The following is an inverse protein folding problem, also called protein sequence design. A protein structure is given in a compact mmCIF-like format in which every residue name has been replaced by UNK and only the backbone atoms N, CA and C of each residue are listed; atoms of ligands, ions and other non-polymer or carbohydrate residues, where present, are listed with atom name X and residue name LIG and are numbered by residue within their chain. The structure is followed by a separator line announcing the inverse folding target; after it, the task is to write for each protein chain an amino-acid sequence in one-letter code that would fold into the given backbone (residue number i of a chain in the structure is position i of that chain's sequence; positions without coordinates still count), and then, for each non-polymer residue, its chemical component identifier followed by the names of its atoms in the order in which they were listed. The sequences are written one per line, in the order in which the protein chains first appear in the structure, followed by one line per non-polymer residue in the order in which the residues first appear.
data_IF_204799281444
#
_entry.id   IF_204799281444
#
_cell.length_a   1.000
_cell.length_b   1.000
_cell.length_c   1.000
_cell.angle_alpha   90.00
_cell.angle_beta   90.00
_cell.angle_gamma   90.00
#
_symmetry.space_group_name_H-M   'P 1'
#
loop_
_entity.id
_entity.type
_entity.pdbx_description
1 polymer ?
#
# COMPACT_ATOMS: atom_id res chain seq x y z
N UNK A 1 -8.63 -30.84 4.18
CA UNK A 1 -9.53 -31.02 5.94
C UNK A 1 -9.52 -29.37 5.54
N UNK A 2 -11.29 -29.12 4.93
CA UNK A 2 -11.05 -28.12 4.79
C UNK A 2 -12.36 -27.60 6.04
N UNK A 3 -12.10 -26.55 6.66
CA UNK A 3 -12.32 -26.23 7.64
C UNK A 3 -13.44 -25.43 6.99
N UNK A 4 -14.88 -25.72 7.10
CA UNK A 4 -16.61 -24.97 6.53
C UNK A 4 -16.62 -24.38 7.48
N UNK A 5 -15.94 -23.05 7.55
CA UNK A 5 -16.02 -22.40 8.66
C UNK A 5 -18.06 -21.30 8.46
N UNK A 6 -18.59 -22.13 9.51
CA UNK A 6 -20.31 -22.14 9.52
C UNK A 6 -20.25 -20.25 9.27
N UNK A 7 -21.01 -20.14 8.49
CA UNK A 7 -21.28 -18.90 7.93
C UNK A 7 -22.40 -18.05 8.71
N UNK A 8 -22.94 -18.91 9.61
CA UNK A 8 -24.18 -18.62 10.58
C UNK A 8 -23.49 -18.18 11.44
N UNK A 9 -22.37 -18.46 11.69
CA UNK A 9 -21.93 -17.53 13.18
C UNK A 9 -20.97 -16.30 13.04
N UNK A 10 -21.17 -15.68 11.69
CA UNK A 10 -20.65 -14.46 11.50
C UNK A 10 -21.45 -13.37 12.19
N UNK A 11 -21.43 -12.30 13.18
CA UNK A 11 -21.86 -10.98 13.66
C UNK A 11 -22.81 -10.73 12.59
N UNK A 12 -23.84 -9.98 12.77
CA UNK A 12 -24.75 -9.86 11.81
C UNK A 12 -24.59 -8.35 11.25
N UNK A 13 -23.47 -7.51 11.85
CA UNK A 13 -22.43 -6.88 11.47
C UNK A 13 -22.03 -7.37 10.01
N UNK A 14 -20.90 -8.29 10.03
CA UNK A 14 -20.24 -9.00 8.78
C UNK A 14 -21.12 -9.00 7.63
N UNK A 15 -22.37 -9.79 8.22
CA UNK A 15 -23.37 -9.75 6.89
C UNK A 15 -23.71 -8.79 5.98
N UNK A 16 -24.21 -7.64 6.87
CA UNK A 16 -24.38 -6.39 6.22
C UNK A 16 -23.10 -5.76 5.08
N UNK A 17 -21.56 -6.15 5.15
CA UNK A 17 -20.61 -5.64 4.95
C UNK A 17 -20.38 -6.45 3.47
N UNK A 18 -20.38 -7.95 3.54
CA UNK A 18 -20.12 -8.15 2.37
C UNK A 18 -20.49 -7.43 1.28
N UNK A 19 -22.26 -6.57 1.05
CA UNK A 19 -22.44 -5.49 0.39
C UNK A 19 -21.78 -4.54 0.16
N UNK A 20 -21.18 -3.78 1.55
CA UNK A 20 -20.26 -2.92 1.17
C UNK A 20 -18.63 -2.99 0.62
N UNK A 21 -18.05 -4.55 0.01
CA UNK A 21 -17.01 -4.87 -0.18
C UNK A 21 -16.92 -4.78 -1.68
N UNK A 22 -17.53 -5.29 -2.38
CA UNK A 22 -17.48 -5.40 -3.51
C UNK A 22 -18.05 -3.86 -4.31
N UNK A 23 -18.82 -3.21 -3.32
CA UNK A 23 -18.74 -1.84 -3.62
C UNK A 23 -17.91 -0.97 -3.17
N UNK A 24 -16.78 -0.63 -2.47
CA UNK A 24 -15.35 -0.36 -2.04
C UNK A 24 -14.84 -0.68 -3.34
N UNK A 25 -14.51 -1.89 -3.59
CA UNK A 25 -13.20 -2.20 -4.91
C UNK A 25 -14.02 -1.83 -5.82
N UNK A 26 -15.39 -1.83 -6.38
CA UNK A 26 -15.75 -1.13 -7.48
C UNK A 26 -15.81 0.40 -7.32
N UNK A 27 -16.24 0.82 -6.18
CA UNK A 27 -15.81 2.22 -6.52
C UNK A 27 -14.61 2.86 -6.16
N UNK A 28 -13.07 2.09 -5.50
CA UNK A 28 -11.65 2.58 -5.89
C UNK A 28 -11.65 2.42 -7.32
N UNK A 29 -11.65 1.04 -8.31
CA UNK A 29 -12.15 1.07 -9.59
C UNK A 29 -12.31 1.73 -10.69
N UNK A 30 -13.75 2.61 -10.16
CA UNK A 30 -14.59 3.55 -10.77
C UNK A 30 -13.76 4.78 -10.68
N UNK A 31 -13.42 5.07 -9.38
CA UNK A 31 -12.87 6.46 -9.14
C UNK A 31 -11.57 6.63 -10.10
N UNK A 32 -10.25 5.44 -10.32
CA UNK A 32 -9.44 5.51 -10.90
C UNK A 32 -9.38 5.31 -12.29
N UNK A 33 -10.71 4.87 -12.55
CA UNK A 33 -11.25 5.03 -14.12
C UNK A 33 -11.62 6.43 -14.55
N UNK A 34 -12.35 7.06 -13.50
CA UNK A 34 -12.64 8.57 -14.15
C UNK A 34 -11.29 9.29 -13.94
N UNK A 35 -10.34 8.87 -12.74
CA UNK A 35 -8.69 10.24 -12.99
C UNK A 35 -8.11 9.42 -13.78
N UNK A 36 -7.97 8.65 -14.64
CA UNK A 36 -7.29 8.33 -15.53
C UNK A 36 -8.16 8.99 -16.74
N UNK A 37 -9.17 9.05 -17.06
CA UNK A 37 -9.89 9.91 -18.05
C UNK A 37 -9.64 11.58 -17.78
N UNK A 38 -9.50 11.90 -16.55
CA UNK A 38 -9.27 13.60 -16.15
C UNK A 38 -7.76 13.85 -16.53
N UNK A 39 -6.63 12.94 -16.04
CA UNK A 39 -5.34 13.32 -16.37
C UNK A 39 -4.99 13.40 -17.70
N UNK A 40 -6.05 12.78 -18.65
CA UNK A 40 -5.45 12.91 -20.18
C UNK A 40 -6.22 13.96 -20.70
N UNK A 41 -7.02 14.74 -20.20
CA UNK A 41 -8.18 15.77 -20.52
C UNK A 41 -7.55 16.88 -19.86
N UNK A 42 -6.70 17.01 -19.22
CA UNK A 42 -6.20 18.49 -18.64
C UNK A 42 -4.65 18.55 -19.05
N UNK A 43 -4.38 17.70 -20.11
CA UNK A 43 -3.35 18.32 -20.97
C UNK A 43 -3.49 19.53 -21.91
N UNK A 44 -4.01 21.25 -21.79
CA UNK A 44 -4.16 21.79 -22.99
C UNK A 44 -2.45 21.86 -23.71
N UNK A 45 -2.21 22.21 -24.75
CA UNK A 45 -1.48 22.25 -25.85
C UNK A 45 -1.13 23.68 -25.34
N UNK A 46 0.30 23.68 -25.53
CA UNK A 46 1.53 25.20 -25.42
C UNK A 46 0.60 26.49 -26.04
N UNK A 47 -0.08 27.11 -24.95
CA UNK A 47 -0.71 28.06 -24.47
C UNK A 47 0.10 29.09 -23.70
N UNK A 48 0.74 29.92 -24.07
CA UNK A 48 1.35 31.38 -23.39
C UNK A 48 0.48 32.04 -22.06
N UNK A 49 1.44 31.20 -20.56
CA UNK A 49 0.86 31.98 -19.96
C UNK A 49 1.05 33.27 -19.79
N UNK A 50 0.76 34.48 -19.42
CA UNK A 50 1.38 35.93 -18.84
C UNK A 50 1.56 36.00 -17.62
N UNK A 51 3.10 36.66 -17.33
CA UNK A 51 3.46 36.96 -16.11
C UNK A 51 2.63 37.88 -15.34
N UNK A 52 2.62 37.49 -14.05
CA UNK A 52 1.77 38.50 -13.14
C UNK A 52 2.35 37.88 -11.61
N UNK A 53 3.03 38.64 -10.68
CA UNK A 53 3.42 39.05 -9.70
C UNK A 53 3.76 38.38 -8.49
N UNK A 54 5.15 38.68 -8.08
CA UNK A 54 5.87 37.41 -7.18
C UNK A 54 5.54 37.89 -5.81
N UNK A 55 6.25 36.63 -4.93
CA UNK A 55 6.18 36.94 -3.52
C UNK A 55 7.51 36.68 -3.03
N UNK A 56 8.39 36.59 -2.26
CA UNK A 56 9.78 36.26 -1.98
C UNK A 56 9.78 34.96 -2.03
N UNK A 57 10.49 34.34 -2.69
CA UNK A 57 11.00 32.73 -2.85
C UNK A 57 12.07 32.36 -1.05
N UNK A 58 11.89 30.76 -0.64
CA UNK A 58 12.88 30.44 0.02
C UNK A 58 13.82 29.58 -0.48
N UNK A 59 15.03 30.25 -0.19
CA UNK A 59 16.60 29.72 -1.05
C UNK A 59 16.34 28.37 -1.73
N UNK A 60 17.11 28.46 -2.82
CA UNK A 60 16.87 27.54 -4.19
C UNK A 60 17.45 26.00 -4.09
N UNK A 61 17.14 25.04 -3.35
CA UNK A 61 17.45 23.69 -3.47
C UNK A 61 18.77 23.73 -4.70
N UNK A 62 19.25 23.11 -4.65
CA UNK A 62 20.18 22.64 -6.00
C UNK A 62 19.67 21.92 -7.16
N UNK A 63 19.73 22.66 -8.54
CA UNK A 63 18.88 22.43 -9.60
C UNK A 63 19.30 20.88 -9.76
N UNK A 64 18.48 20.00 -10.05
CA UNK A 64 19.00 18.74 -10.95
C UNK A 64 19.56 19.08 -12.20
N UNK A 65 20.32 18.38 -12.74
CA UNK A 65 21.06 18.33 -13.96
C UNK A 65 19.86 18.02 -14.58
N UNK A 66 19.79 18.82 -16.39
CA UNK A 66 18.47 18.49 -16.94
C UNK A 66 18.82 16.90 -17.52
N UNK A 67 18.16 16.13 -16.74
CA UNK A 67 17.62 14.53 -17.05
C UNK A 67 16.74 14.26 -17.72
N UNK A 68 16.27 14.09 -18.69
CA UNK A 68 14.39 13.48 -19.18
C UNK A 68 13.53 13.72 -18.35
N UNK A 69 12.83 15.03 -18.93
CA UNK A 69 11.74 15.14 -18.04
C UNK A 69 10.61 14.38 -18.12
N UNK A 70 10.78 13.31 -18.81
CA UNK A 70 10.07 12.66 -19.18
C UNK A 70 9.80 11.18 -17.94
N UNK A 71 10.76 10.99 -17.06
CA UNK A 71 10.92 10.53 -15.50
C UNK A 71 9.89 11.10 -14.42
N UNK A 72 9.84 12.55 -14.26
CA UNK A 72 9.84 13.55 -13.07
C UNK A 72 7.77 13.41 -13.32
N UNK A 73 7.49 13.81 -14.43
CA UNK A 73 5.86 13.64 -14.03
C UNK A 73 5.45 11.97 -13.93
N UNK A 74 5.80 11.02 -14.72
CA UNK A 74 5.77 9.18 -14.00
C UNK A 74 6.17 9.69 -12.47
N UNK A 75 6.85 9.86 -11.83
CA UNK A 75 6.87 9.85 -10.83
C UNK A 75 6.38 10.42 -9.66
N UNK A 76 6.00 11.88 -10.19
CA UNK A 76 4.62 12.56 -10.05
C UNK A 76 3.53 12.07 -9.48
N UNK A 77 3.02 11.09 -10.84
CA UNK A 77 1.64 10.63 -10.80
C UNK A 77 1.77 9.60 -9.85
N UNK A 78 2.58 8.59 -9.99
CA UNK A 78 2.65 7.30 -9.03
C UNK A 78 2.49 7.87 -7.36
N UNK A 79 3.41 8.95 -7.33
CA UNK A 79 3.53 9.97 -5.73
C UNK A 79 2.06 10.13 -5.45
N UNK A 80 1.61 10.39 -6.49
CA UNK A 80 0.21 10.87 -6.32
C UNK A 80 -0.96 10.06 -5.91
N UNK A 81 -0.56 8.97 -6.97
CA UNK A 81 -1.52 7.61 -6.40
C UNK A 81 -1.54 7.33 -4.92
N UNK A 82 0.02 6.90 -4.36
CA UNK A 82 -0.16 6.24 -3.29
C UNK A 82 -0.96 7.41 -2.00
N UNK A 83 -0.89 8.76 -2.23
CA UNK A 83 -1.35 9.60 -1.10
C UNK A 83 -2.49 9.58 -1.47
N UNK A 84 -3.31 9.69 -2.25
CA UNK A 84 -4.37 9.21 -2.67
C UNK A 84 -4.94 7.95 -2.04
N UNK A 85 -4.58 7.12 -2.51
CA UNK A 85 -4.76 5.76 -1.49
C UNK A 85 -4.86 5.97 -0.06
N UNK A 86 -3.62 6.48 0.60
CA UNK A 86 -4.22 6.86 1.94
C UNK A 86 -5.34 8.02 2.44
N UNK A 87 -5.86 8.72 1.37
CA UNK A 87 -6.98 9.53 1.73
C UNK A 87 -7.66 8.28 1.55
N UNK A 88 -8.59 7.48 0.50
CA UNK A 88 -8.94 6.64 0.21
C UNK A 88 -9.49 5.94 1.99
N UNK A 89 -8.15 5.54 2.40
CA UNK A 89 -7.96 4.55 3.37
C UNK A 89 -8.30 5.14 5.22
N UNK A 90 -8.27 6.56 5.23
CA UNK A 90 -8.57 7.90 6.12
C UNK A 90 -9.63 7.40 7.02
N UNK A 91 -10.89 6.82 6.21
CA UNK A 91 -12.24 6.69 6.78
C UNK A 91 -12.24 5.69 7.61
N UNK A 92 -11.51 4.63 7.46
CA UNK A 92 -11.73 3.07 7.70
C UNK A 92 -11.00 2.80 9.15
N UNK A 93 -9.47 3.36 9.33
CA UNK A 93 -8.75 2.89 10.53
C UNK A 93 -7.90 3.35 10.84
N UNK A 94 -7.70 5.40 10.71
CA UNK A 94 -7.03 6.29 11.40
C UNK A 94 -7.58 6.56 12.83
N UNK A 95 -6.35 6.70 13.75
CA UNK A 95 -5.32 6.98 13.94
C UNK A 95 -4.84 5.23 14.13
N UNK A 96 -5.62 4.30 13.87
CA UNK A 96 -4.90 3.49 15.15
C UNK A 96 -4.67 2.08 14.16
N UNK A 97 -4.35 2.35 12.84
CA UNK A 97 -3.40 1.15 11.75
C UNK A 97 -1.85 1.42 12.33
N UNK A 98 -1.30 0.13 11.89
CA UNK A 98 0.12 0.05 12.32
C UNK A 98 0.53 0.93 10.92
N UNK A 99 2.03 1.64 10.94
CA UNK A 99 2.35 2.43 9.55
C UNK A 99 2.38 1.77 8.48
N UNK A 100 2.92 0.37 8.56
CA UNK A 100 3.04 -0.50 7.53
C UNK A 100 2.16 -1.09 7.17
N UNK A 101 1.21 -1.31 7.84
CA UNK A 101 -0.21 -1.92 7.20
C UNK A 101 -0.86 -0.25 6.38
N UNK A 102 -1.35 0.59 6.74
CA UNK A 102 -1.22 2.00 6.20
C UNK A 102 -0.92 1.91 4.75
N UNK A 103 0.31 1.93 4.61
CA UNK A 103 1.60 2.20 3.54
C UNK A 103 1.22 1.09 2.58
N UNK A 104 1.12 0.17 3.46
CA UNK A 104 1.11 -1.51 1.97
C UNK A 104 -0.47 -0.99 1.50
N UNK A 105 -1.58 -0.95 2.45
CA UNK A 105 -2.82 -0.55 1.53
C UNK A 105 -2.77 0.43 0.63
N UNK A 106 -1.91 1.75 0.88
CA UNK A 106 -2.08 2.86 -0.10
C UNK A 106 -1.26 2.55 -1.29
N UNK A 107 -0.10 1.53 -0.95
CA UNK A 107 1.02 1.02 -2.18
C UNK A 107 -0.22 -0.01 -3.15
N UNK A 108 -0.95 -0.46 -2.55
CA UNK A 108 -1.59 -1.50 -2.85
C UNK A 108 -2.68 -1.01 -4.26
N UNK A 109 -3.36 -0.12 -4.04
CA UNK A 109 -4.56 0.83 -4.33
C UNK A 109 -3.81 1.74 -5.51
N UNK A 110 -2.80 1.83 -5.51
CA UNK A 110 -1.38 2.51 -6.43
C UNK A 110 -1.25 1.82 -7.51
N UNK A 111 -1.00 0.25 -7.28
CA UNK A 111 -0.18 -0.32 -8.13
C UNK A 111 0.93 -0.30 -7.84
N UNK A 112 1.45 -0.30 -6.46
CA UNK A 112 3.15 0.33 -6.41
C UNK A 112 3.72 -1.44 -6.35
N UNK A 113 4.60 -1.26 -7.46
CA UNK A 113 5.52 -3.11 -7.33
C UNK A 113 7.05 -2.33 -7.00
N UNK A 114 7.47 -2.51 -5.90
CA UNK A 114 8.54 -1.97 -5.73
C UNK A 114 10.15 -3.35 -5.89
N UNK A 115 9.92 -4.01 -7.00
CA UNK A 115 10.68 -4.99 -7.79
C UNK A 115 12.21 -4.66 -7.67
N UNK A 116 12.34 -3.54 -7.88
CA UNK A 116 14.09 -3.07 -8.38
C UNK A 116 14.48 -2.90 -6.80
N UNK A 117 13.48 -2.57 -5.86
CA UNK A 117 14.00 -2.41 -4.47
C UNK A 117 14.08 -3.31 -3.17
N UNK A 118 13.28 -4.58 -4.05
CA UNK A 118 13.41 -6.06 -3.28
C UNK A 118 14.38 -6.66 -3.67
N UNK A 119 14.91 -6.76 -5.32
CA UNK A 119 16.01 -7.06 -5.64
C UNK A 119 17.15 -6.74 -4.91
N UNK A 120 17.24 -5.31 -4.78
CA UNK A 120 18.43 -4.35 -4.01
C UNK A 120 18.69 -5.02 -2.70
N UNK A 121 17.40 -4.99 -1.97
CA UNK A 121 17.71 -5.82 -0.49
C UNK A 121 17.49 -7.14 -0.08
N UNK A 122 17.31 -7.80 -1.35
CA UNK A 122 17.61 -9.63 -0.94
C UNK A 122 19.05 -9.39 -1.30
N UNK A 123 19.42 -9.10 -2.13
CA UNK A 123 21.19 -8.76 -2.59
C UNK A 123 21.95 -8.62 -1.39
N UNK A 124 21.64 -7.68 -1.08
CA UNK A 124 22.54 -7.01 0.13
C UNK A 124 22.57 -7.97 1.59
N UNK A 125 21.34 -8.47 1.58
CA UNK A 125 20.90 -9.15 2.91
C UNK A 125 19.86 -8.28 3.74
N UNK A 126 19.81 -7.04 3.32
CA UNK A 126 19.09 -5.76 4.42
C UNK A 126 17.94 -6.14 4.74
N UNK A 127 17.02 -6.97 4.27
CA UNK A 127 15.84 -7.35 4.86
C UNK A 127 16.14 -9.12 6.12
N UNK A 128 17.50 -9.57 5.76
CA UNK A 128 17.22 -10.30 7.37
C UNK A 128 17.32 -9.90 8.15
N UNK A 129 17.30 -8.41 8.68
CA UNK A 129 17.52 -8.00 9.99
C UNK A 129 15.92 -7.34 10.05
N UNK A 130 14.93 -7.33 9.56
CA UNK A 130 13.62 -6.75 9.59
C UNK A 130 12.48 -7.78 9.98
N UNK A 131 11.27 -7.24 10.93
CA UNK A 131 10.61 -8.27 11.56
C UNK A 131 9.32 -6.94 11.04
N UNK A 132 8.21 -7.49 11.32
CA UNK A 132 6.88 -7.17 11.06
C UNK A 132 6.40 -6.94 12.62
N UNK A 133 6.91 -7.53 13.52
CA UNK A 133 6.48 -6.95 15.00
C UNK A 133 7.54 -5.84 15.32
N UNK A 134 8.67 -5.71 14.96
CA UNK A 134 9.38 -3.70 14.91
C UNK A 134 9.04 -2.73 14.12
N UNK A 135 8.48 -3.20 12.76
CA UNK A 135 8.32 -2.52 11.96
C UNK A 135 7.05 -1.27 12.76
N UNK A 136 6.43 -1.52 13.71
CA UNK A 136 5.39 -0.58 14.28
C UNK A 136 6.28 0.95 15.03
N UNK A 137 7.48 0.51 15.34
CA UNK A 137 8.18 1.94 16.34
C UNK A 137 9.16 2.61 15.48
N UNK A 138 9.08 2.16 14.20
CA UNK A 138 10.25 2.55 13.61
C UNK A 138 9.87 3.68 12.39
N UNK A 139 10.28 5.47 12.05
CA UNK A 139 10.42 5.77 11.48
C UNK A 139 10.65 4.82 9.81
N UNK A 140 9.87 4.46 8.93
CA UNK A 140 9.68 3.45 7.89
C UNK A 140 10.90 4.68 6.35
N UNK A 141 12.12 3.81 6.95
CA UNK A 141 12.89 3.82 5.71
C UNK A 141 12.89 3.47 4.59
N UNK A 142 13.25 3.80 2.96
CA UNK A 142 12.61 3.09 1.89
C UNK A 142 12.62 1.50 1.89
N UNK A 143 14.12 0.41 2.79
CA UNK A 143 13.69 -1.02 2.56
C UNK A 143 12.61 -1.00 3.37
N UNK A 144 12.24 -0.56 4.64
CA UNK A 144 10.97 -0.64 5.36
C UNK A 144 9.79 -0.66 4.40
N UNK A 145 9.81 0.42 3.72
CA UNK A 145 8.49 0.71 2.84
C UNK A 145 8.69 -0.65 1.80
N UNK A 146 9.43 -0.71 1.02
CA UNK A 146 9.38 -2.14 0.00
C UNK A 146 9.01 -3.13 0.77
N UNK A 147 9.64 -3.42 2.28
CA UNK A 147 9.36 -5.06 2.78
C UNK A 147 7.62 -4.43 3.17
N UNK A 148 7.09 -3.76 3.81
CA UNK A 148 5.22 -3.43 3.76
C UNK A 148 4.72 -3.98 2.56
N UNK A 149 5.12 -3.03 1.44
CA UNK A 149 5.04 -3.09 0.00
C UNK A 149 4.68 -4.95 -0.02
N UNK A 150 6.17 -5.49 -0.12
CA UNK A 150 5.72 -6.83 -0.13
C UNK A 150 4.72 -8.14 0.70
N UNK A 151 4.53 -7.57 1.48
CA UNK A 151 3.83 -8.68 2.52
C UNK A 151 2.40 -8.16 2.07
N UNK A 152 2.05 -6.59 1.82
CA UNK A 152 0.63 -6.40 1.35
C UNK A 152 0.13 -7.24 0.09
N UNK A 153 1.52 -7.48 -0.88
CA UNK A 153 1.04 -8.12 -2.04
C UNK A 153 0.81 -9.64 -1.90
N UNK A 154 2.06 -9.95 -1.19
CA UNK A 154 1.93 -11.64 -0.61
C UNK A 154 0.92 -11.79 -0.07
N UNK A 155 -0.32 -11.19 0.61
CA UNK A 155 -1.17 -11.20 1.76
C UNK A 155 -2.35 -11.59 0.68
N UNK A 156 -2.23 -10.40 -0.18
CA UNK A 156 -3.34 -10.19 -1.33
C UNK A 156 -3.34 -11.44 -2.43
N UNK A 157 -2.24 -12.03 -2.86
CA UNK A 157 -2.36 -12.91 -4.03
C UNK A 157 -2.50 -13.94 -3.31
N UNK A 158 -2.31 -14.75 -2.26
CA UNK A 158 -2.42 -15.96 -1.71
C UNK A 158 -3.86 -15.84 -0.87
N UNK A 159 -4.39 -15.46 -0.65
CA UNK A 159 -5.70 -14.95 0.63
C UNK A 159 -6.99 -14.03 -0.08
N UNK A 160 -6.25 -13.14 -1.20
CA UNK A 160 -7.27 -12.56 -2.17
C UNK A 160 -7.32 -11.24 -1.03
N UNK A 161 -7.75 -10.43 -2.21
CA UNK A 161 -8.01 -8.46 -1.42
C UNK A 161 -9.08 -8.74 -0.66
N UNK A 162 -10.05 -9.61 -0.63
CA UNK A 162 -11.06 -9.66 0.55
C UNK A 162 -10.85 -9.64 1.80
N UNK A 163 -9.73 -11.25 1.76
CA UNK A 163 -8.75 -10.46 3.40
C UNK A 163 -8.17 -9.90 4.05
N UNK A 164 -7.03 -9.32 3.31
CA UNK A 164 -6.68 -8.62 3.20
C UNK A 164 -7.60 -7.15 3.62
N UNK A 165 -8.50 -7.19 3.11
CA UNK A 165 -9.00 -5.32 4.04
C UNK A 165 -10.14 -5.78 5.05
N UNK A 166 -10.19 -6.99 4.81
CA UNK A 166 -10.84 -7.70 6.19
C UNK A 166 -9.68 -7.08 7.62
N UNK A 167 -8.77 -7.80 7.18
CA UNK A 167 -7.21 -7.41 8.09
C UNK A 167 -7.29 -6.15 8.34
N UNK A 168 -7.25 -5.26 7.21
CA UNK A 168 -7.05 -3.64 7.32
C UNK A 168 -8.11 -3.37 8.19
N UNK A 169 -9.50 -2.98 8.44
CA UNK A 169 -10.57 -2.57 8.58
C UNK A 169 -10.76 -3.10 10.06
N UNK A 170 -9.96 -4.13 10.44
CA UNK A 170 -9.99 -4.51 12.49
C UNK A 170 -9.22 -3.39 13.13
N UNK A 171 -8.11 -2.69 12.56
CA UNK A 171 -7.59 -1.60 13.08
C UNK A 171 -8.42 -0.60 13.42
N UNK A 172 -9.78 -0.27 12.92
CA UNK A 172 -10.05 0.63 13.28
C UNK A 172 -10.84 0.88 14.92
N UNK A 173 -10.76 -0.52 15.64
CA UNK A 173 -11.68 -0.84 17.09
C UNK A 173 -10.31 -0.90 17.73
N UNK A 174 -8.97 -1.14 17.49
CA UNK A 174 -7.82 -1.81 18.80
C UNK A 174 -6.64 -1.16 18.05
N UNK A 175 -6.17 -0.79 19.69
CA UNK A 175 -5.59 0.03 20.72
C UNK A 175 -3.92 -0.36 20.10
N UNK A 176 -3.68 -1.60 18.78
CA UNK A 176 -2.10 -1.82 19.09
C UNK A 176 -1.85 -2.69 17.82
N UNK A 177 -0.11 -3.07 17.72
CA UNK A 177 0.54 -3.64 17.17
C UNK A 177 0.26 -5.49 17.96
N UNK A 178 0.20 -5.34 19.00
CA UNK A 178 0.04 -7.23 19.75
C UNK A 178 -1.72 -6.75 19.07
N UNK A 179 -2.63 -6.29 18.14
CA UNK A 179 -3.81 -6.78 18.01
C UNK A 179 -2.89 -7.10 16.41
N UNK A 180 -2.29 -6.55 15.98
CA UNK A 180 -2.27 -7.39 14.34
C UNK A 180 -1.42 -8.57 14.38
N UNK A 181 -0.51 -8.83 15.27
CA UNK A 181 -0.22 -10.14 15.27
C UNK A 181 -0.96 -11.24 15.47
N UNK A 182 -2.29 -10.36 16.35
CA UNK A 182 -3.46 -11.69 16.14
C UNK A 182 -4.17 -11.55 15.43
N UNK A 183 -4.61 -10.98 14.94
CA UNK A 183 -5.17 -10.76 13.31
C UNK A 183 -4.51 -11.31 11.89
N UNK A 184 -3.36 -11.64 12.10
CA UNK A 184 -2.32 -12.38 11.30
C UNK A 184 -2.69 -14.26 11.57
N UNK A 185 -2.62 -14.30 12.87
CA UNK A 185 -3.08 -15.49 13.31
C UNK A 185 -5.10 -15.87 12.86
N UNK A 186 -5.59 -14.91 13.21
CA UNK A 186 -6.80 -15.29 13.35
C UNK A 186 -7.37 -15.16 11.72
N UNK A 187 -6.79 -14.70 10.59
CA UNK A 187 -7.41 -14.49 9.37
C UNK A 187 -6.54 -15.22 8.37
N UNK A 188 -5.17 -15.68 8.59
CA UNK A 188 -4.16 -16.27 7.79
C UNK A 188 -3.69 -17.61 8.34
N UNK A 189 -3.99 -17.36 9.90
CA UNK A 189 -3.66 -18.68 10.17
C UNK A 189 -1.66 -18.97 10.52
N UNK A 190 -1.21 -17.65 10.97
CA UNK A 190 -0.04 -17.67 10.99
C UNK A 190 0.19 -16.55 11.97
N UNK A 191 1.42 -16.21 12.29
CA UNK A 191 2.31 -15.59 13.46
C UNK A 191 2.48 -13.66 12.47
N UNK A 192 3.30 -13.53 12.75
CA UNK A 192 3.95 -11.75 12.17
C UNK A 192 5.47 -12.80 11.94
N UNK A 193 6.08 -13.95 12.46
CA UNK A 193 7.45 -14.34 12.06
C UNK A 193 7.29 -15.15 11.03
N UNK A 194 6.53 -16.16 11.09
CA UNK A 194 5.82 -16.63 9.76
C UNK A 194 5.46 -15.65 8.50
N UNK A 195 5.02 -14.62 8.54
CA UNK A 195 4.92 -13.59 7.84
C UNK A 195 6.05 -13.37 6.91
N UNK A 196 7.21 -12.42 8.04
CA UNK A 196 8.16 -12.71 7.38
C UNK A 196 9.10 -13.32 6.74
N UNK A 197 9.22 -14.26 6.96
CA UNK A 197 9.51 -15.91 6.11
C UNK A 197 9.33 -16.21 4.95
N UNK A 198 7.49 -16.04 5.28
CA UNK A 198 6.75 -15.91 3.90
C UNK A 198 6.90 -15.05 3.25
N UNK A 199 7.08 -14.04 3.70
CA UNK A 199 7.30 -12.35 2.40
C UNK A 199 8.70 -12.39 1.83
N UNK A 200 9.36 -12.84 2.58
CA UNK A 200 10.55 -13.07 1.94
C UNK A 200 10.87 -14.23 1.02
N UNK A 201 10.46 -14.93 0.98
CA UNK A 201 10.50 -16.56 0.19
C UNK A 201 9.17 -15.88 -0.72
N UNK A 202 8.45 -15.24 -1.30
CA UNK A 202 7.98 -14.63 -2.29
C UNK A 202 8.24 -13.86 -2.86
N UNK A 203 9.04 -12.72 -2.24
CA UNK A 203 10.12 -11.65 -2.79
C UNK A 203 11.09 -12.28 -3.81
N UNK A 204 11.69 -13.70 -2.97
CA UNK A 204 12.97 -14.53 -4.43
C UNK A 204 11.73 -14.64 -4.99
N UNK A 205 10.83 -15.07 -5.28
CA UNK A 205 10.19 -16.00 -6.63
C UNK A 205 9.87 -14.90 -7.41
N UNK A 206 9.18 -13.83 -7.11
CA UNK A 206 8.26 -12.37 -7.61
C UNK A 206 9.95 -11.77 -8.77
N UNK A 207 11.05 -12.10 -7.87
CA UNK A 207 12.09 -10.97 -8.21
C UNK A 207 12.60 -12.42 -8.99
N UNK A 208 13.03 -13.44 -9.48
CA UNK A 208 13.49 -14.35 -10.05
C UNK A 208 12.34 -14.95 -11.11
N UNK A 209 11.31 -14.80 -11.24
CA UNK A 209 10.39 -14.13 -12.45
C UNK A 209 10.29 -13.57 -13.12
N UNK A 210 10.70 -12.33 -12.77
CA UNK A 210 10.89 -11.10 -13.64
C UNK A 210 9.64 -10.52 -13.75
N UNK A 211 8.49 -10.00 -12.63
CA UNK A 211 7.40 -10.28 -12.98
C UNK A 211 7.34 -8.27 -12.58
#
# INVERSE_FOLDING_TARGET
MDALVDRDMLPPALARWEHSEAGMVQRVRAQRRQMVVNVGAVLPGDGDIPAGAASPAPSPAPSPAPGGHHGGLQQARETFQHELGHVVLLPFTYPHTPQWVAEAGAMYLAEERREATWRAGLESGAFGDMSFADLHEQELGPLHYAYANAAALYLVEQDGPATFWRFYRNFRDADSTAEAGRLLELLYGFDAEALDERTLAWMREAVASGG
#
